data_IF_805274959278
#
_entry.id   IF_805274959278
#
_cell.length_a   1.000
_cell.length_b   1.000
_cell.length_c   1.000
_cell.angle_alpha   90.00
_cell.angle_beta   90.00
_cell.angle_gamma   90.00
#
_symmetry.space_group_name_H-M   'P 1'
#
loop_
_entity.id
_entity.type
_entity.pdbx_description
1 polymer ?
#
# COMPACT_ATOMS: atom_id res chain seq x y z
N UNK A 1 -6.20 -16.16 -17.59
CA UNK A 1 -5.93 -14.34 -17.98
C UNK A 1 -4.73 -14.68 -18.41
N UNK A 2 -4.51 -13.51 -19.40
CA UNK A 2 -3.17 -13.69 -19.96
C UNK A 2 -2.47 -13.04 -18.73
N UNK A 3 -0.69 -13.95 -18.41
CA UNK A 3 0.27 -12.99 -17.30
C UNK A 3 0.33 -11.58 -17.93
N UNK A 4 0.65 -10.88 -16.62
CA UNK A 4 0.87 -9.59 -16.58
C UNK A 4 2.38 -9.23 -17.07
N UNK A 5 3.00 -8.02 -17.37
CA UNK A 5 4.64 -7.87 -17.65
C UNK A 5 5.35 -8.60 -16.65
N UNK A 6 6.29 -8.97 -17.28
CA UNK A 6 7.25 -9.59 -16.45
C UNK A 6 7.75 -8.73 -15.73
N UNK A 7 8.27 -9.42 -13.96
CA UNK A 7 8.71 -8.26 -13.44
C UNK A 7 10.59 -7.87 -13.69
N UNK A 8 10.97 -6.73 -14.04
CA UNK A 8 12.17 -6.42 -14.51
C UNK A 8 13.58 -6.76 -13.34
N UNK A 9 13.19 -6.57 -12.20
CA UNK A 9 14.34 -7.20 -11.31
C UNK A 9 13.54 -8.09 -9.88
N UNK A 10 14.81 -8.62 -9.26
CA UNK A 10 14.43 -9.09 -8.04
C UNK A 10 14.84 -8.25 -6.96
N UNK A 11 13.63 -7.12 -6.78
CA UNK A 11 13.29 -5.80 -5.78
C UNK A 11 13.99 -6.09 -4.53
N UNK A 12 15.17 -5.67 -4.08
CA UNK A 12 15.56 -5.73 -2.43
C UNK A 12 15.18 -4.78 -1.31
N UNK A 13 14.22 -5.18 -0.38
CA UNK A 13 13.24 -4.33 0.36
C UNK A 13 14.93 -5.21 1.67
N UNK A 14 14.42 -3.86 2.77
CA UNK A 14 14.76 -4.15 4.06
C UNK A 14 13.47 -4.57 4.76
N UNK A 15 13.63 -5.45 5.35
CA UNK A 15 12.46 -6.16 6.14
C UNK A 15 12.99 -6.41 8.24
N UNK A 16 12.01 -6.35 9.14
CA UNK A 16 12.80 -6.96 10.59
C UNK A 16 12.72 -8.61 10.16
N UNK A 17 14.46 -8.20 10.50
CA UNK A 17 14.99 -9.80 11.23
C UNK A 17 15.42 -9.97 12.60
N UNK A 18 15.69 -11.24 12.47
CA UNK A 18 16.40 -11.59 14.29
C UNK A 18 17.09 -10.60 14.52
N UNK A 19 16.09 -10.32 16.09
CA UNK A 19 17.10 -9.50 17.06
C UNK A 19 16.69 -8.27 17.00
N UNK A 20 15.61 -7.63 16.04
CA UNK A 20 15.79 -6.27 15.55
C UNK A 20 16.28 -5.67 14.60
N UNK A 21 17.23 -6.47 13.81
CA UNK A 21 18.38 -6.19 12.97
C UNK A 21 17.76 -6.03 11.56
N UNK A 22 17.71 -4.85 10.75
CA UNK A 22 17.33 -5.01 9.21
C UNK A 22 17.95 -5.54 8.83
N UNK A 23 17.17 -6.97 7.55
CA UNK A 23 17.50 -8.04 6.57
C UNK A 23 17.13 -7.53 5.77
N UNK A 24 17.89 -7.81 4.23
CA UNK A 24 17.54 -7.55 3.04
C UNK A 24 16.25 -9.19 2.61
N UNK A 25 15.47 -8.69 2.05
CA UNK A 25 14.25 -9.20 1.81
C UNK A 25 14.02 -9.44 0.04
N UNK A 26 14.31 -10.31 -0.64
CA UNK A 26 13.74 -10.32 -2.51
C UNK A 26 12.51 -10.34 -2.25
N UNK A 27 11.90 -9.77 -3.48
CA UNK A 27 10.92 -9.90 -4.40
C UNK A 27 10.51 -11.56 -4.60
N UNK A 28 11.38 -12.29 -5.02
CA UNK A 28 11.05 -13.77 -4.56
C UNK A 28 10.64 -14.55 -3.64
N UNK A 29 11.29 -14.10 -2.02
CA UNK A 29 11.12 -14.20 -1.13
C UNK A 29 10.37 -13.86 0.09
N UNK A 30 9.17 -13.35 -1.18
CA UNK A 30 8.06 -12.92 -0.23
C UNK A 30 7.07 -14.11 -0.89
N UNK A 31 7.25 -15.05 -1.45
CA UNK A 31 6.35 -16.05 -1.76
C UNK A 31 7.00 -16.92 -1.08
N UNK A 32 5.80 -17.57 -0.09
CA UNK A 32 5.86 -18.72 0.96
C UNK A 32 5.81 -19.73 -0.07
N UNK A 33 6.15 -21.18 0.03
CA UNK A 33 5.97 -22.31 -0.59
C UNK A 33 3.91 -22.54 -0.41
N UNK A 34 3.93 -23.25 -1.80
CA UNK A 34 2.32 -23.68 -2.04
C UNK A 34 1.53 -22.34 -2.43
N UNK A 35 1.94 -20.52 -2.21
CA UNK A 35 1.37 -19.64 -2.23
C UNK A 35 2.42 -18.54 -3.47
N UNK A 36 1.31 -18.85 -5.21
CA UNK A 36 2.19 -18.44 -6.25
C UNK A 36 1.61 -16.65 -6.47
N UNK A 37 0.80 -15.99 -5.22
CA UNK A 37 0.21 -15.39 -5.42
C UNK A 37 0.73 -14.02 -4.39
N UNK A 38 1.13 -12.52 -4.39
CA UNK A 38 1.67 -11.81 -3.76
C UNK A 38 0.77 -10.03 -3.99
N UNK A 39 0.15 -9.54 -2.88
CA UNK A 39 -0.29 -8.56 -2.68
C UNK A 39 0.42 -8.06 -2.02
N UNK A 40 1.14 -6.47 -2.52
CA UNK A 40 1.90 -5.74 -2.27
C UNK A 40 1.12 -4.44 -1.96
N UNK A 41 0.86 -3.42 -0.99
CA UNK A 41 0.56 -2.16 -1.19
C UNK A 41 1.75 -1.51 -0.59
N UNK A 42 1.54 -0.39 -0.93
CA UNK A 42 2.71 0.78 -1.08
C UNK A 42 1.74 1.99 -0.02
N UNK A 43 2.42 2.06 1.08
CA UNK A 43 2.07 2.75 2.11
C UNK A 43 2.87 4.09 2.06
N UNK A 44 1.75 5.29 2.26
CA UNK A 44 1.89 7.08 1.80
C UNK A 44 3.23 7.08 3.09
N UNK A 45 4.13 6.74 3.35
CA UNK A 45 4.78 6.88 4.79
C UNK A 45 6.46 7.24 3.83
N UNK A 46 6.56 8.44 2.87
CA UNK A 46 8.17 8.53 2.87
C UNK A 46 8.72 9.56 3.76
N UNK A 47 10.01 9.61 3.72
CA UNK A 47 11.05 10.23 4.61
C UNK A 47 10.63 11.70 4.90
N UNK A 48 10.00 12.51 3.81
CA UNK A 48 9.51 13.95 3.62
C UNK A 48 8.21 13.81 4.70
N UNK A 49 8.13 13.08 5.14
CA UNK A 49 6.50 13.21 5.84
C UNK A 49 6.45 12.82 7.18
N UNK A 50 5.89 14.17 7.97
CA UNK A 50 6.32 13.86 9.60
C UNK A 50 5.47 12.99 9.94
N UNK A 51 4.46 12.47 9.57
CA UNK A 51 3.15 11.31 9.70
C UNK A 51 2.72 10.96 8.25
N UNK A 52 2.18 9.76 8.33
CA UNK A 52 1.73 8.97 7.36
C UNK A 52 0.91 9.56 7.14
N UNK A 53 0.03 8.79 5.63
CA UNK A 53 -1.09 9.39 5.10
C UNK A 53 -2.63 8.87 5.93
N UNK A 54 -3.22 9.56 6.42
CA UNK A 54 -4.55 8.91 7.46
C UNK A 54 -5.46 7.97 6.43
N UNK A 55 -5.63 8.47 5.37
CA UNK A 55 -6.22 7.51 4.45
C UNK A 55 -5.81 6.20 4.06
N UNK A 56 -4.33 5.99 3.91
CA UNK A 56 -4.00 5.11 3.83
C UNK A 56 -3.70 3.89 5.45
N UNK A 57 -3.61 4.68 6.42
CA UNK A 57 -3.51 4.32 7.93
C UNK A 57 -4.82 4.01 8.44
N UNK A 58 -5.75 3.95 7.99
CA UNK A 58 -7.67 3.86 8.22
C UNK A 58 -7.59 2.30 7.63
N UNK A 59 -6.86 2.55 5.90
CA UNK A 59 -7.28 1.06 5.40
C UNK A 59 -6.26 0.28 6.13
N UNK A 60 -4.95 0.28 6.38
CA UNK A 60 -4.27 -0.35 6.84
C UNK A 60 -4.59 -1.31 8.53
N UNK A 61 -5.34 -0.37 9.47
CA UNK A 61 -5.62 -0.63 10.31
C UNK A 61 -6.93 -1.84 10.09
N UNK A 62 -7.87 -1.87 8.95
CA UNK A 62 -8.39 -2.45 8.62
C UNK A 62 -7.68 -3.85 8.31
N UNK A 63 -7.10 -3.65 7.35
CA UNK A 63 -6.15 -4.92 6.80
C UNK A 63 -5.33 -5.58 7.27
N UNK A 64 -4.77 -4.96 8.67
CA UNK A 64 -4.02 -5.59 9.67
C UNK A 64 -5.08 -6.39 10.62
N UNK A 65 -6.12 -6.05 10.92
CA UNK A 65 -7.40 -7.49 11.18
C UNK A 65 -7.73 -8.67 10.42
N UNK A 66 -7.64 -8.39 8.80
CA UNK A 66 -7.88 -9.20 8.25
C UNK A 66 -6.49 -10.26 7.51
N UNK A 67 -5.29 -10.06 7.54
CA UNK A 67 -3.62 -10.64 7.35
C UNK A 67 -3.69 -11.49 7.29
N UNK A 68 -4.05 -12.40 8.82
CA UNK A 68 -3.87 -13.67 9.14
C UNK A 68 -5.09 -14.58 8.13
N UNK A 69 -6.34 -13.97 7.22
CA UNK A 69 -7.46 -14.60 7.07
C UNK A 69 -6.60 -14.92 5.55
N UNK A 70 -5.67 -13.37 4.98
CA UNK A 70 -5.20 -13.05 3.65
C UNK A 70 -4.30 -14.40 3.38
N UNK A 71 -3.53 -14.45 4.36
CA UNK A 71 -2.07 -15.30 4.21
C UNK A 71 -2.42 -16.50 4.74
N UNK A 72 -3.93 -17.09 4.49
CA UNK A 72 -3.93 -18.16 4.33
C UNK A 72 -4.05 -19.02 2.62
N UNK A 73 -4.26 -18.05 1.92
CA UNK A 73 -4.41 -18.13 0.43
C UNK A 73 -3.61 -17.42 -0.70
N UNK A 74 -2.77 -16.29 0.05
CA UNK A 74 -2.08 -15.85 -0.62
C UNK A 74 -1.02 -14.81 0.19
N UNK A 75 0.26 -14.56 -0.38
CA UNK A 75 1.39 -13.53 0.44
C UNK A 75 0.97 -11.98 0.38
N UNK A 76 0.90 -11.30 1.65
CA UNK A 76 0.85 -9.79 1.92
C UNK A 76 2.22 -9.52 2.13
N UNK A 77 2.07 -7.71 1.79
CA UNK A 77 3.32 -6.97 2.22
C UNK A 77 2.58 -5.94 2.13
N UNK A 78 3.41 -5.12 2.88
CA UNK A 78 3.18 -3.13 2.61
C UNK A 78 4.27 -2.72 2.90
N UNK A 79 4.73 -1.70 1.68
CA UNK A 79 5.74 -1.32 1.56
C UNK A 79 5.86 0.19 1.65
N UNK A 80 6.56 0.94 1.93
CA UNK A 80 6.70 2.40 2.61
C UNK A 80 8.19 2.68 2.51
N UNK A 81 8.45 4.39 1.58
CA UNK A 81 10.00 4.48 1.16
C UNK A 81 10.87 5.21 2.66
N UNK A 82 9.73 5.25 3.81
CA UNK A 82 10.34 5.40 5.04
C UNK A 82 11.70 4.86 5.83
N UNK A 83 12.55 4.75 6.14
CA UNK A 83 13.60 3.76 6.79
C UNK A 83 12.78 2.99 7.48
N UNK A 84 12.83 1.55 7.90
CA UNK A 84 12.22 0.38 8.68
C UNK A 84 11.85 0.54 9.93
N UNK A 85 12.80 1.29 10.70
CA UNK A 85 12.85 1.64 12.20
C UNK A 85 11.93 2.55 12.61
N UNK A 86 11.70 3.44 11.35
CA UNK A 86 10.24 4.18 11.81
C UNK A 86 9.26 3.53 11.33
N UNK A 87 8.88 3.10 10.09
CA UNK A 87 7.93 2.44 10.20
C UNK A 87 7.20 1.32 10.97
N UNK A 88 8.09 0.94 11.26
CA UNK A 88 8.14 -0.35 12.36
C UNK A 88 7.32 0.15 13.96
N UNK A 89 7.87 1.58 14.26
CA UNK A 89 8.06 2.67 15.40
C UNK A 89 6.33 2.62 15.21
N UNK A 90 5.76 3.34 13.71
CA UNK A 90 4.94 3.49 13.50
C UNK A 90 3.16 2.57 14.05
N UNK A 91 4.33 1.21 13.01
CA UNK A 91 3.32 0.07 13.44
C UNK A 91 3.32 -0.37 14.96
N UNK A 92 3.70 -0.12 15.76
CA UNK A 92 3.82 -0.29 16.88
C UNK A 92 3.04 0.51 17.48
N UNK A 93 2.64 2.09 17.53
CA UNK A 93 1.97 2.89 17.66
C UNK A 93 0.02 2.61 17.72
N UNK A 94 0.31 1.81 16.34
CA UNK A 94 -1.41 1.13 15.55
C UNK A 94 -1.59 0.16 16.11
N UNK A 95 -0.56 -0.85 16.65
CA UNK A 95 -0.56 -2.23 17.55
C UNK A 95 -0.43 -3.02 16.36
N UNK A 96 -0.25 -2.63 15.00
CA UNK A 96 -0.14 -3.95 13.58
C UNK A 96 0.43 -4.80 14.40
N UNK A 97 -0.16 -6.03 13.84
CA UNK A 97 0.59 -7.34 14.42
C UNK A 97 1.17 -8.12 13.66
N UNK A 98 0.17 -8.42 12.16
CA UNK A 98 0.15 -9.19 11.30
C UNK A 98 0.69 -8.59 9.48
N UNK A 99 0.35 -7.27 9.78
CA UNK A 99 1.19 -7.09 8.55
C UNK A 99 2.96 -6.93 8.07
N UNK A 100 2.91 -7.29 7.39
CA UNK A 100 4.43 -7.81 6.82
C UNK A 100 4.81 -6.46 6.28
N UNK A 101 5.60 -5.79 7.43
CA UNK A 101 6.14 -3.94 6.71
C UNK A 101 7.36 -4.54 6.03
N UNK A 102 7.77 -4.01 4.97
CA UNK A 102 9.07 -3.33 4.44
C UNK A 102 8.91 -2.10 4.23
N UNK A 103 10.72 -1.83 3.90
CA UNK A 103 11.30 -0.47 3.18
C UNK A 103 11.84 -0.39 2.10
N UNK A 104 11.26 0.26 1.32
CA UNK A 104 11.19 0.80 -0.03
C UNK A 104 12.72 1.61 -0.15
N UNK A 105 13.11 2.03 0.77
CA UNK A 105 14.38 3.26 0.69
C UNK A 105 15.62 3.27 0.15
N UNK A 106 15.68 2.09 -0.22
CA UNK A 106 17.03 1.44 -0.99
C UNK A 106 16.93 1.15 -2.60
N UNK A 107 15.21 0.95 -2.96
CA UNK A 107 15.25 0.72 -4.46
C UNK A 107 14.37 1.52 -5.26
N UNK A 108 14.23 1.32 -6.82
CA UNK A 108 13.64 1.62 -7.11
C UNK A 108 11.78 1.64 -7.49
N UNK A 109 11.43 0.23 -6.45
CA UNK A 109 10.29 -0.26 -6.17
C UNK A 109 8.99 0.57 -6.98
N UNK A 110 9.56 1.69 -5.50
CA UNK A 110 8.10 2.56 -5.64
C UNK A 110 7.81 3.35 -6.93
N UNK A 111 8.88 3.71 -7.79
CA UNK A 111 9.05 4.27 -9.34
C UNK A 111 8.23 3.26 -10.01
N UNK A 112 8.86 2.25 -10.14
CA UNK A 112 8.33 1.27 -11.15
C UNK A 112 7.14 0.14 -11.26
N UNK A 113 6.32 0.59 -10.03
CA UNK A 113 4.94 0.48 -9.52
C UNK A 113 4.19 1.14 -8.69
N UNK A 114 4.29 2.35 -9.24
CA UNK A 114 3.72 3.58 -8.79
C UNK A 114 3.74 3.72 -7.42
N UNK A 115 4.39 3.19 -6.70
CA UNK A 115 4.15 4.11 -5.21
C UNK A 115 4.91 5.48 -4.43
N UNK A 116 5.13 6.23 -6.13
CA UNK A 116 5.74 7.51 -6.08
C UNK A 116 5.16 7.86 -7.12
N UNK A 117 4.92 9.51 -7.33
CA UNK A 117 4.46 9.92 -8.64
C UNK A 117 5.99 10.24 -9.56
N UNK A 118 7.02 9.24 -9.34
CA UNK A 118 7.91 9.66 -10.21
C UNK A 118 7.99 9.04 -11.32
N UNK A 119 7.06 8.01 -11.43
CA UNK A 119 7.34 6.74 -12.15
C UNK A 119 5.69 7.34 -13.00
N UNK A 120 5.66 7.99 -12.72
CA UNK A 120 3.94 8.42 -13.56
C UNK A 120 4.18 9.30 -15.02
N UNK A 121 3.66 8.95 -15.84
CA UNK A 121 3.77 9.95 -17.19
C UNK A 121 3.50 11.67 -16.74
N UNK A 122 4.55 12.27 -17.00
CA UNK A 122 4.67 13.99 -17.00
C UNK A 122 3.12 14.06 -17.27
N UNK A 123 2.50 14.19 -18.36
CA UNK A 123 1.06 14.54 -18.71
C UNK A 123 0.48 14.12 -17.60
N UNK A 124 0.08 12.94 -16.63
CA UNK A 124 -0.54 12.88 -16.05
C UNK A 124 0.09 13.60 -14.38
N UNK A 125 1.17 13.63 -14.31
CA UNK A 125 1.97 14.37 -13.41
C UNK A 125 1.14 15.85 -12.90
N UNK A 126 1.23 16.04 -14.17
CA UNK A 126 1.09 17.49 -14.58
C UNK A 126 -1.27 17.44 -13.83
N UNK A 127 -1.49 16.44 -14.54
CA UNK A 127 -2.91 16.57 -14.73
C UNK A 127 -3.37 16.14 -13.29
N UNK A 128 -2.44 15.57 -12.36
CA UNK A 128 -3.04 15.03 -10.65
C UNK A 128 -2.66 16.52 -9.83
N UNK A 129 -1.64 17.60 -10.24
CA UNK A 129 -1.87 18.67 -9.95
C UNK A 129 -0.24 18.80 -9.24
N UNK A 130 0.42 17.54 -8.81
CA UNK A 130 1.52 17.82 -7.74
C UNK A 130 2.36 18.82 -8.58
N UNK A 131 3.03 19.29 -7.78
CA UNK A 131 4.36 20.51 -7.89
C UNK A 131 5.21 19.98 -8.49
N UNK A 132 5.96 20.54 -9.67
CA UNK A 132 6.84 20.19 -10.76
C UNK A 132 7.91 19.92 -9.87
N UNK A 133 8.51 19.08 -10.12
CA UNK A 133 9.98 18.28 -9.42
C UNK A 133 9.70 17.88 -7.52
N UNK A 134 8.59 18.03 -7.17
CA UNK A 134 8.73 16.98 -5.68
C UNK A 134 8.19 15.57 -6.39
N UNK A 135 9.04 14.93 -5.37
CA UNK A 135 8.68 13.19 -5.49
C UNK A 135 7.22 13.09 -4.31
N UNK A 136 6.34 12.55 -4.29
CA UNK A 136 5.21 12.83 -3.80
C UNK A 136 5.29 10.78 -3.89
N UNK A 137 4.43 10.65 -2.59
CA UNK A 137 4.18 9.35 -2.24
C UNK A 137 2.39 8.89 -2.84
N UNK A 138 2.71 7.79 -3.07
CA UNK A 138 0.96 7.19 -3.55
C UNK A 138 0.86 6.28 -3.29
N UNK A 139 -0.50 5.75 -2.99
CA UNK A 139 -1.06 4.96 -2.34
C UNK A 139 -1.57 3.47 -3.52
N UNK A 140 -1.22 2.59 -3.78
CA UNK A 140 -1.36 1.91 -4.56
C UNK A 140 -1.34 -0.10 -3.82
N UNK A 141 -1.93 -0.49 -5.06
CA UNK A 141 -2.22 -1.70 -4.17
C UNK A 141 -1.63 -2.59 -5.98
N UNK A 142 -0.56 -3.69 -5.45
CA UNK A 142 -0.27 -4.37 -6.75
C UNK A 142 0.15 -5.59 -6.34
N UNK A 143 -0.46 -6.44 -7.21
CA UNK A 143 -0.50 -8.16 -7.35
C UNK A 143 0.05 -8.74 -8.55
N UNK A 144 1.24 -9.77 -7.80
CA UNK A 144 2.29 -10.00 -8.54
C UNK A 144 1.51 -11.71 -8.64
N UNK A 145 2.05 -12.72 -9.39
CA UNK A 145 2.25 -13.69 -9.67
C UNK A 145 3.05 -14.18 -10.03
N UNK A 146 4.06 -15.64 -9.31
CA UNK A 146 4.83 -16.21 -9.55
C UNK A 146 4.64 -17.22 -10.64
N UNK A 147 4.89 -17.92 -11.42
CA UNK A 147 5.33 -19.07 -12.30
C UNK A 147 6.50 -19.73 -12.32
N UNK A 148 6.40 -20.41 -13.32
CA UNK A 148 7.37 -21.42 -13.41
C UNK A 148 9.12 -20.78 -14.11
N UNK A 149 8.61 -19.50 -15.15
CA UNK A 149 9.34 -18.97 -15.80
C UNK A 149 9.58 -17.64 -15.18
N UNK A 150 9.37 -16.86 -14.01
CA UNK A 150 9.06 -15.64 -13.39
C UNK A 150 8.00 -15.46 -12.81
N UNK A 151 8.45 -14.24 -12.30
CA UNK A 151 7.14 -13.40 -11.78
C UNK A 151 6.50 -12.08 -12.48
N UNK A 152 5.56 -12.28 -12.46
CA UNK A 152 4.69 -11.06 -13.11
C UNK A 152 3.81 -10.38 -12.67
N UNK A 153 3.83 -8.96 -12.89
CA UNK A 153 2.73 -8.00 -12.46
C UNK A 153 1.12 -8.28 -12.86
N UNK A 154 -0.17 -9.15 -12.17
CA UNK A 154 -0.75 -9.43 -12.21
C UNK A 154 -1.91 -8.61 -12.63
N UNK A 155 -2.21 -7.64 -11.26
CA UNK A 155 -3.12 -6.35 -11.29
C UNK A 155 -2.47 -5.41 -10.22
N UNK A 156 -2.78 -3.92 -10.84
CA UNK A 156 -2.35 -3.41 -10.10
C UNK A 156 -3.76 -2.01 -9.95
N UNK A 157 -4.11 -1.10 -8.21
CA UNK A 157 -5.32 -0.20 -8.06
C UNK A 157 -4.91 0.82 -9.40
N UNK A 158 -5.94 1.22 -9.94
CA UNK A 158 -6.01 2.14 -11.26
C UNK A 158 -6.25 3.52 -10.45
N UNK A 159 -7.32 3.57 -9.23
CA UNK A 159 -8.24 4.23 -9.04
C UNK A 159 -7.47 6.26 -8.63
N UNK A 160 -6.34 5.77 -8.95
CA UNK A 160 -5.63 7.42 -8.93
C UNK A 160 -5.25 7.78 -10.11
N UNK A 161 -5.49 7.02 -10.89
CA UNK A 161 -4.97 7.58 -12.42
C UNK A 161 -6.11 8.03 -13.29
N UNK A 162 -7.17 7.49 -13.30
CA UNK A 162 -8.48 7.53 -13.99
C UNK A 162 -9.48 8.64 -12.83
N UNK A 163 -9.62 9.96 -13.61
CA UNK A 163 -10.42 10.48 -12.96
C UNK A 163 -11.96 10.65 -12.91
N UNK A 164 -12.43 10.21 -11.51
CA UNK A 164 -13.49 10.16 -11.14
C UNK A 164 -14.82 10.43 -12.57
N UNK A 165 -16.25 10.07 -12.59
CA UNK A 165 -16.77 10.69 -13.52
C UNK A 165 -17.84 11.45 -12.89
N UNK A 166 -18.49 12.41 -13.75
CA UNK A 166 -19.14 13.57 -13.01
C UNK A 166 -20.60 12.71 -11.88
N UNK A 167 -20.63 13.24 -10.56
CA UNK A 167 -21.00 12.00 -9.78
C UNK A 167 -20.51 11.06 -8.94
N UNK A 168 -19.39 10.72 -9.33
CA UNK A 168 -18.49 10.04 -8.60
C UNK A 168 -17.24 9.69 -7.78
N UNK A 169 -17.23 9.76 -6.36
CA UNK A 169 -16.11 10.16 -5.31
C UNK A 169 -14.84 9.56 -5.85
N UNK A 170 -14.18 10.05 -5.80
CA UNK A 170 -12.42 9.69 -5.40
C UNK A 170 -12.27 8.64 -4.95
N UNK A 171 -12.39 7.53 -5.81
CA UNK A 171 -12.28 6.78 -4.66
C UNK A 171 -10.66 5.92 -4.88
N UNK A 172 -10.54 5.06 -4.03
CA UNK A 172 -9.17 4.53 -3.69
C UNK A 172 -9.21 3.28 -2.97
N UNK A 173 -8.75 1.99 -3.59
CA UNK A 173 -9.10 1.01 -2.65
C UNK A 173 -10.20 0.56 -2.07
N UNK A 174 -11.25 1.15 -2.75
CA UNK A 174 -12.96 1.24 -1.81
C UNK A 174 -13.18 -0.41 -1.87
N UNK A 175 -13.05 -1.21 -2.98
CA UNK A 175 -13.64 -2.72 -2.86
C UNK A 175 -12.74 -3.30 -2.07
N UNK A 176 -11.51 -2.92 -1.24
CA UNK A 176 -11.26 -3.42 0.04
C UNK A 176 -11.39 -2.82 1.21
N UNK A 177 -12.02 -1.46 0.93
CA UNK A 177 -11.94 -0.63 2.53
C UNK A 177 -12.85 -1.10 3.01
N UNK A 178 -13.39 -1.78 3.95
CA UNK A 178 -14.42 -1.70 4.79
C UNK A 178 -15.18 -0.72 5.59
N UNK A 179 -14.62 0.46 5.66
CA UNK A 179 -14.93 1.76 5.91
C UNK A 179 -15.99 2.60 4.88
N UNK A 180 -15.32 2.22 4.08
CA UNK A 180 -16.22 3.17 2.43
C UNK A 180 -16.89 2.14 2.41
N UNK A 181 -16.62 1.12 1.98
CA UNK A 181 -18.27 0.20 1.99
C UNK A 181 -19.28 0.35 3.32
N UNK A 182 -19.08 0.30 4.47
CA UNK A 182 -19.92 0.33 5.42
C UNK A 182 -20.47 2.04 5.09
N UNK A 183 -20.19 2.78 4.66
CA UNK A 183 -20.42 4.01 4.30
C UNK A 183 -21.47 4.29 3.34
N UNK A 184 -21.22 3.36 2.22
CA UNK A 184 -21.79 3.37 1.05
C UNK A 184 -23.05 2.57 1.19
N UNK A 185 -23.29 1.60 2.39
CA UNK A 185 -24.69 1.15 2.59
C UNK A 185 -25.30 1.54 3.99
N UNK A 186 -25.09 3.00 4.20
CA UNK A 186 -25.45 3.85 5.47
C UNK A 186 -26.76 5.03 4.47
N UNK A 187 -27.97 5.58 5.02
CA UNK A 187 -28.64 6.32 4.63
C UNK A 187 -28.03 7.65 4.18
N UNK A 188 -26.98 7.93 5.28
CA UNK A 188 -26.22 8.83 5.37
C UNK A 188 -24.98 9.41 4.37
N UNK A 189 -24.79 7.73 3.70
CA UNK A 189 -23.42 7.88 2.67
C UNK A 189 -22.52 8.00 3.54
N UNK A 190 -21.26 8.92 2.77
CA UNK A 190 -19.80 8.74 2.86
C UNK A 190 -19.66 10.34 3.65
N UNK A 191 -20.79 11.25 3.23
CA UNK A 191 -20.45 12.49 3.43
C UNK A 191 -19.24 13.57 3.65
N UNK A 192 -18.94 13.92 4.42
CA UNK A 192 -17.63 14.86 4.69
C UNK A 192 -16.78 14.24 5.73
N UNK A 193 -16.76 12.84 5.59
CA UNK A 193 -16.19 12.05 6.42
C UNK A 193 -14.23 11.74 6.08
N UNK A 194 -13.71 12.69 6.45
CA UNK A 194 -12.33 12.38 6.23
C UNK A 194 -11.23 11.49 7.56
N UNK A 195 -10.52 10.64 6.99
CA UNK A 195 -9.99 9.92 7.86
C UNK A 195 -8.94 10.48 8.77
N UNK A 196 -8.46 10.40 9.93
CA UNK A 196 -7.88 10.88 10.66
C UNK A 196 -6.73 9.58 11.68
N UNK A 197 -5.66 10.34 11.68
CA UNK A 197 -4.60 9.16 12.11
C UNK A 197 -5.06 9.03 13.95
N UNK A 198 -5.87 10.08 14.72
CA UNK A 198 -6.45 9.78 16.30
C UNK A 198 -7.63 10.48 16.29
N UNK A 199 -8.97 9.56 16.88
CA UNK A 199 -10.15 10.42 17.23
C UNK A 199 -10.30 10.58 18.39
N UNK A 200 -10.84 11.80 18.60
CA UNK A 200 -11.11 12.52 20.11
C UNK A 200 -12.10 11.23 20.43
N UNK A 201 -12.20 10.23 22.08
CA UNK A 201 -13.22 9.86 22.44
C UNK A 201 -14.57 10.30 22.66
N UNK A 202 -15.87 9.58 21.89
CA UNK A 202 -17.05 10.28 22.17
C UNK A 202 -17.02 10.39 23.46
N UNK A 203 -17.78 11.54 24.11
CA UNK A 203 -18.09 11.59 25.66
C UNK A 203 -18.83 10.12 26.23
N UNK A 204 -18.08 9.73 26.99
CA UNK A 204 -19.00 8.61 27.87
C UNK A 204 -18.56 6.80 27.50
N UNK A 205 -17.28 6.91 26.26
CA UNK A 205 -16.88 5.69 26.21
C UNK A 205 -15.54 5.76 26.83
#
# INVERSE_FOLDING_TARGET
>A
MPPGGAVPEDYVFEGPGARSKPERVKLSELFEPGKDTLAIYSFMFGPERERPCPGCTHFLDSLDGAARHIDQRINLAVVAKSPLPRILSFAKERGWRWLRLLSTAGNTYDHDYFGDSTGLDPALRKQQDFKHGEEWDMPILNVFRRSRDGIYHFWGSELLYVPPEPGQDYRHNDLLDPVWNMFDLAPEGRGDFQPKLDYTPAPGK
#
